data_IF_377307327011
#
_entry.id   IF_377307327011
#
_cell.length_a   1.000
_cell.length_b   1.000
_cell.length_c   1.000
_cell.angle_alpha   90.00
_cell.angle_beta   90.00
_cell.angle_gamma   90.00
#
_symmetry.space_group_name_H-M   'P 1'
#
loop_
_entity.id
_entity.type
_entity.pdbx_description
1 polymer ?
#
# COMPACT_ATOMS: atom_id res chain seq x y z
N UNK A 1 -23.70 -7.58 5.34
CA UNK A 1 -22.56 -8.71 5.54
C UNK A 1 -21.31 -8.93 4.93
N UNK A 2 -20.54 -8.90 5.25
CA UNK A 2 -19.31 -8.16 5.33
C UNK A 2 -18.37 -9.23 4.43
N UNK A 3 -17.68 -8.85 3.46
CA UNK A 3 -16.63 -9.66 2.60
C UNK A 3 -15.35 -9.83 3.03
N UNK A 4 -14.88 -10.87 3.03
CA UNK A 4 -13.53 -11.54 3.72
C UNK A 4 -12.28 -10.71 3.88
N UNK A 5 -12.51 -9.05 3.45
CA UNK A 5 -11.70 -8.00 3.84
C UNK A 5 -10.94 -8.02 2.43
N UNK A 6 -11.56 -9.04 1.15
CA UNK A 6 -10.53 -8.66 0.14
C UNK A 6 -11.52 -7.28 -0.58
N UNK A 7 -10.45 -6.63 -1.63
CA UNK A 7 -11.18 -5.73 -2.22
C UNK A 7 -10.37 -6.00 -3.73
N UNK A 8 -11.10 -5.76 -4.71
CA UNK A 8 -11.16 -6.32 -5.95
C UNK A 8 -11.46 -4.72 -7.24
N UNK A 9 -9.98 -4.07 -7.72
CA UNK A 9 -10.24 -3.53 -8.65
C UNK A 9 -9.43 -4.49 -10.41
N UNK A 10 -10.59 -4.13 -11.32
CA UNK A 10 -10.08 -4.28 -12.61
C UNK A 10 -10.34 -3.09 -13.57
N UNK A 11 -9.72 -3.39 -14.94
CA UNK A 11 -9.62 -2.75 -16.09
C UNK A 11 -9.50 -3.11 -17.29
N UNK A 12 -10.35 -3.08 -18.20
CA UNK A 12 -10.57 -3.65 -18.84
C UNK A 12 -10.35 -3.24 -20.43
N UNK A 13 -9.06 -3.53 -20.96
CA UNK A 13 -8.67 -2.52 -22.40
C UNK A 13 -9.17 -3.77 -23.56
N UNK A 14 -10.68 -3.60 -23.79
CA UNK A 14 -11.09 -4.35 -24.66
C UNK A 14 -10.81 -4.06 -25.85
N UNK A 15 -10.18 -3.80 -26.75
CA UNK A 15 -9.40 -4.15 -28.15
C UNK A 15 -8.48 -4.86 -28.01
N UNK A 16 -7.78 -5.05 -26.98
CA UNK A 16 -6.40 -5.52 -26.50
C UNK A 16 -6.71 -6.85 -25.44
N UNK A 17 -7.87 -7.22 -25.15
CA UNK A 17 -8.51 -8.32 -24.17
C UNK A 17 -7.53 -8.10 -23.07
N UNK A 18 -7.12 -7.36 -22.38
CA UNK A 18 -5.70 -6.65 -21.80
C UNK A 18 -7.01 -6.53 -20.58
N UNK A 19 -6.82 -7.23 -19.45
CA UNK A 19 -7.17 -7.11 -17.94
C UNK A 19 -6.05 -6.60 -17.28
N UNK A 20 -6.08 -5.47 -16.42
CA UNK A 20 -5.30 -5.09 -15.40
C UNK A 20 -6.27 -5.16 -14.16
N UNK A 21 -5.35 -5.54 -13.15
CA UNK A 21 -5.98 -5.99 -11.60
C UNK A 21 -5.32 -5.61 -10.60
N UNK A 22 -6.01 -4.99 -9.83
CA UNK A 22 -5.35 -4.95 -8.30
C UNK A 22 -6.19 -5.72 -7.52
N UNK A 23 -5.57 -6.37 -6.35
CA UNK A 23 -6.53 -7.33 -5.25
C UNK A 23 -5.58 -6.98 -4.25
N UNK A 24 -6.73 -6.23 -3.13
CA UNK A 24 -6.11 -6.35 -2.08
C UNK A 24 -6.88 -6.43 -0.75
N UNK A 25 -5.89 -6.86 0.59
CA UNK A 25 -6.33 -7.05 1.26
C UNK A 25 -5.77 -7.17 2.74
N UNK A 26 -6.32 -6.79 4.20
CA UNK A 26 -5.62 -6.67 4.99
C UNK A 26 -4.57 -8.18 5.81
N UNK A 27 -3.60 -8.26 5.45
CA UNK A 27 -3.74 -9.81 6.20
C UNK A 27 -3.39 -9.63 7.76
N UNK A 28 -3.38 -10.02 8.65
CA UNK A 28 -3.18 -9.55 9.96
C UNK A 28 -2.36 -10.15 10.41
N UNK A 29 -1.88 -8.85 11.31
CA UNK A 29 -0.50 -8.52 12.07
C UNK A 29 -0.04 -9.20 12.89
N UNK A 30 1.15 -9.59 13.28
CA UNK A 30 2.18 -10.41 14.29
C UNK A 30 2.24 -11.88 14.33
N UNK A 31 3.42 -11.89 14.10
CA UNK A 31 4.21 -13.64 14.24
C UNK A 31 3.49 -14.91 13.17
N UNK A 32 2.93 -14.68 12.26
CA UNK A 32 2.20 -15.32 11.35
C UNK A 32 2.32 -15.03 9.59
N UNK A 33 2.41 -16.13 8.95
CA UNK A 33 2.84 -15.82 7.84
C UNK A 33 1.07 -15.51 7.10
N UNK A 34 1.14 -14.92 6.33
CA UNK A 34 -0.31 -14.73 5.41
C UNK A 34 -0.35 -14.85 4.13
N UNK A 35 -1.44 -15.33 3.76
CA UNK A 35 -1.63 -15.34 2.20
C UNK A 35 -2.70 -14.67 1.38
N UNK A 36 -2.70 -13.90 0.12
CA UNK A 36 -4.18 -13.29 -0.61
C UNK A 36 -3.52 -13.89 -2.05
N UNK A 37 -4.33 -14.58 -2.40
CA UNK A 37 -5.03 -15.09 -3.75
C UNK A 37 -6.44 -14.83 -4.17
N UNK A 38 -6.03 -14.76 -5.54
CA UNK A 38 -7.10 -14.09 -6.44
C UNK A 38 -6.82 -14.98 -7.59
N UNK A 39 -7.81 -15.59 -8.47
CA UNK A 39 -8.09 -15.99 -9.50
C UNK A 39 -8.93 -16.56 -10.43
N UNK A 40 -8.56 -16.88 -11.74
CA UNK A 40 -9.66 -17.16 -12.71
C UNK A 40 -10.28 -18.23 -13.16
N UNK A 41 -11.39 -18.75 -13.42
CA UNK A 41 -12.25 -19.82 -13.61
C UNK A 41 -12.43 -19.79 -14.62
N UNK A 42 -11.71 -20.49 -15.88
CA UNK A 42 -12.40 -20.62 -17.03
C UNK A 42 -13.82 -21.63 -17.31
N UNK A 43 -14.47 -22.69 -16.08
CA UNK A 43 -15.37 -23.44 -16.19
C UNK A 43 -16.46 -22.47 -16.61
N UNK A 44 -17.74 -22.85 -16.40
CA UNK A 44 -19.22 -22.52 -16.11
C UNK A 44 -19.91 -21.55 -14.78
N UNK A 45 -19.11 -21.97 -13.66
CA UNK A 45 -19.53 -21.68 -12.97
C UNK A 45 -18.09 -20.86 -11.73
N UNK A 46 -18.37 -19.99 -11.40
CA UNK A 46 -17.68 -19.38 -10.06
C UNK A 46 -17.47 -20.69 -8.92
N UNK A 47 -15.96 -20.88 -8.59
CA UNK A 47 -15.82 -21.85 -7.85
C UNK A 47 -14.07 -22.06 -7.98
N UNK A 48 -13.97 -22.98 -6.91
CA UNK A 48 -12.30 -22.87 -6.55
C UNK A 48 -11.75 -24.01 -7.55
N UNK A 49 -12.39 -25.18 -7.93
CA UNK A 49 -11.40 -26.03 -8.57
C UNK A 49 -11.63 -25.97 -10.02
N UNK A 50 -10.59 -25.49 -10.39
CA UNK A 50 -10.23 -25.26 -12.17
C UNK A 50 -9.54 -23.91 -12.37
N UNK A 51 -9.35 -23.20 -10.99
CA UNK A 51 -9.26 -21.25 -10.87
C UNK A 51 -7.51 -21.62 -10.82
N UNK A 52 -6.74 -20.44 -12.18
CA UNK A 52 -5.50 -20.41 -12.06
C UNK A 52 -5.69 -18.69 -11.58
N UNK A 53 -5.04 -19.14 -10.63
CA UNK A 53 -4.58 -18.49 -9.19
C UNK A 53 -3.32 -17.32 -9.36
N UNK A 54 -3.30 -16.45 -8.67
CA UNK A 54 -1.79 -15.63 -8.99
C UNK A 54 -2.09 -14.90 -6.97
N UNK A 55 -0.77 -15.63 -6.16
CA UNK A 55 -1.01 -16.10 -5.44
C UNK A 55 0.48 -15.25 -4.67
N UNK A 56 0.02 -13.96 -3.64
CA UNK A 56 1.37 -13.53 -2.85
C UNK A 56 1.01 -13.87 -1.49
N UNK A 57 2.32 -14.33 -0.77
CA UNK A 57 2.55 -14.65 0.65
C UNK A 57 3.50 -13.86 1.28
N UNK A 58 2.93 -13.53 2.42
CA UNK A 58 3.63 -12.73 3.45
C UNK A 58 4.24 -13.81 4.05
N UNK A 59 5.62 -13.43 4.57
CA UNK A 59 6.52 -13.97 5.76
C UNK A 59 6.24 -13.21 7.02
N UNK A 60 7.10 -14.15 8.01
CA UNK A 60 7.21 -13.39 9.44
C UNK A 60 7.66 -12.17 9.41
N UNK A 61 7.13 -10.93 10.06
CA UNK A 61 7.00 -9.92 10.03
C UNK A 61 7.44 -9.29 8.86
N UNK A 62 6.71 -9.96 7.58
CA UNK A 62 6.90 -9.00 6.48
C UNK A 62 8.15 -8.98 5.65
N UNK A 63 9.14 -9.66 6.12
CA UNK A 63 10.69 -10.19 6.15
C UNK A 63 10.81 -10.63 3.98
N UNK A 64 10.28 -10.69 3.97
CA UNK A 64 9.90 -11.23 2.28
C UNK A 64 8.40 -11.27 1.93
N UNK A 65 8.09 -10.94 0.60
CA UNK A 65 6.62 -10.69 0.11
C UNK A 65 7.25 -11.72 -0.77
N UNK A 66 6.53 -13.12 -0.74
CA UNK A 66 6.96 -14.31 -2.48
C UNK A 66 5.57 -14.08 -3.13
N UNK A 67 5.68 -14.34 -4.38
CA UNK A 67 4.57 -14.70 -5.30
C UNK A 67 5.02 -15.83 -6.23
N UNK A 68 3.74 -15.85 -6.62
CA UNK A 68 3.58 -17.15 -7.18
C UNK A 68 2.52 -17.48 -7.94
N UNK A 69 2.40 -18.66 -9.23
CA UNK A 69 1.08 -18.76 -9.84
C UNK A 69 0.53 -20.36 -9.31
N UNK A 70 -0.67 -20.69 -9.54
CA UNK A 70 -1.06 -21.72 -8.94
C UNK A 70 -2.10 -22.29 -9.78
N UNK A 71 -1.99 -23.43 -10.36
CA UNK A 71 -3.20 -24.34 -11.10
C UNK A 71 -4.05 -25.25 -9.50
N UNK A 72 -4.91 -24.71 -9.20
CA UNK A 72 -6.72 -25.22 -8.25
C UNK A 72 -6.87 -26.68 -8.89
N UNK A 73 -6.49 -27.70 -8.56
CA UNK A 73 -7.19 -29.46 -8.91
C UNK A 73 -8.33 -29.84 -7.76
N UNK A 74 -8.80 -30.50 -8.43
CA UNK A 74 -10.03 -31.31 -7.16
C UNK A 74 -9.02 -32.00 -6.28
N UNK A 75 -7.96 -32.30 -6.32
CA UNK A 75 -6.62 -33.07 -5.63
C UNK A 75 -6.35 -31.94 -4.19
N UNK A 76 -6.63 -30.58 -4.49
CA UNK A 76 -6.16 -29.46 -3.42
C UNK A 76 -7.16 -29.43 -2.74
N UNK A 77 -8.64 -29.60 -3.01
CA UNK A 77 -9.66 -29.88 -1.80
C UNK A 77 -10.19 -30.81 -1.30
N UNK A 78 -9.09 -32.03 -1.79
CA UNK A 78 -8.94 -33.60 -1.06
C UNK A 78 -8.17 -33.33 -0.37
N UNK A 79 -7.25 -32.23 0.03
CA UNK A 79 -5.98 -32.35 0.96
C UNK A 79 -4.75 -32.34 0.91
N UNK A 80 -4.22 -32.66 -0.67
CA UNK A 80 -3.14 -32.93 -1.66
C UNK A 80 -2.57 -31.83 -1.08
N UNK A 81 -1.08 -31.36 -0.96
CA UNK A 81 -0.14 -30.41 -0.94
C UNK A 81 -0.96 -29.24 -2.41
N UNK A 82 -0.64 -28.40 -1.94
CA UNK A 82 -0.39 -27.12 -2.83
C UNK A 82 0.69 -26.09 -3.05
N UNK A 83 1.43 -26.34 -4.15
CA UNK A 83 2.92 -26.24 -4.71
C UNK A 83 2.80 -25.21 -5.92
N UNK A 84 3.15 -23.82 -5.93
CA UNK A 84 3.48 -23.64 -7.63
C UNK A 84 3.50 -24.34 -8.77
N UNK A 85 2.76 -23.92 -9.35
CA UNK A 85 2.29 -24.31 -10.62
C UNK A 85 2.15 -23.61 -11.80
N UNK A 86 2.56 -23.76 -12.87
CA UNK A 86 2.35 -23.20 -14.43
C UNK A 86 0.97 -22.80 -14.46
N UNK A 87 0.18 -21.61 -14.99
CA UNK A 87 -0.87 -21.78 -15.50
C UNK A 87 -1.24 -21.29 -16.52
N UNK A 88 -2.30 -21.37 -17.31
CA UNK A 88 -2.71 -21.55 -18.96
C UNK A 88 -3.09 -19.37 -19.05
N UNK A 89 -2.28 -18.70 -18.54
CA UNK A 89 -2.81 -17.37 -18.50
C UNK A 89 -1.40 -16.65 -19.06
N UNK A 90 -1.19 -15.48 -19.51
CA UNK A 90 -0.81 -14.59 -20.27
C UNK A 90 -0.79 -13.62 -19.45
N UNK A 91 0.88 -13.44 -18.14
CA UNK A 91 0.31 -12.68 -16.97
C UNK A 91 2.26 -11.73 -17.39
N UNK A 92 1.60 -10.96 -17.18
CA UNK A 92 2.98 -9.70 -17.44
C UNK A 92 2.75 -8.70 -15.65
N UNK A 93 3.74 -7.82 -15.75
CA UNK A 93 3.92 -7.31 -14.29
C UNK A 93 3.44 -7.79 -12.98
N UNK A 94 3.24 -8.83 -12.66
CA UNK A 94 2.95 -9.16 -11.77
C UNK A 94 3.48 -9.56 -10.14
N UNK A 95 3.26 -8.24 -9.52
CA UNK A 95 3.74 -8.19 -8.01
C UNK A 95 2.93 -8.02 -6.96
N UNK A 96 3.88 -8.23 -5.94
CA UNK A 96 2.72 -8.53 -4.63
C UNK A 96 3.76 -7.41 -3.79
N UNK A 97 3.18 -6.65 -3.25
CA UNK A 97 3.50 -5.32 -2.47
C UNK A 97 2.94 -5.07 -1.24
N UNK A 98 3.35 -4.74 -0.47
CA UNK A 98 2.87 -4.16 0.95
C UNK A 98 2.68 -2.28 1.20
N UNK A 99 1.14 -1.89 0.96
CA UNK A 99 0.91 -0.52 1.19
C UNK A 99 0.68 0.06 2.39
N UNK A 100 1.97 0.35 3.27
CA UNK A 100 2.11 1.17 4.77
C UNK A 100 0.75 2.19 4.91
N UNK A 101 0.33 3.08 4.14
CA UNK A 101 -0.56 3.60 4.31
C UNK A 101 -1.67 3.21 4.57
N UNK A 102 -2.30 1.83 3.94
CA UNK A 102 -3.37 1.25 4.33
C UNK A 102 -3.02 -0.12 4.80
N UNK A 103 -2.04 -0.31 5.44
CA UNK A 103 -1.27 -2.00 5.52
C UNK A 103 -1.87 -2.88 5.01
N UNK A 104 -2.44 -2.67 3.65
CA UNK A 104 -3.13 -3.76 2.87
C UNK A 104 -1.52 -4.35 1.78
N UNK A 105 -2.03 -5.89 1.74
CA UNK A 105 -0.96 -6.60 0.97
C UNK A 105 -2.03 -6.35 -0.73
N UNK A 106 -1.44 -6.21 -1.64
CA UNK A 106 -1.85 -6.08 -3.10
C UNK A 106 -1.03 -6.76 -3.66
N UNK A 107 -1.87 -7.56 -4.73
CA UNK A 107 -1.63 -8.08 -5.66
C UNK A 107 -1.60 -7.07 -7.19
N UNK A 108 -0.97 -7.13 -8.37
CA UNK A 108 -0.82 -6.29 -8.92
C UNK A 108 -0.42 -7.08 -10.44
N UNK A 109 -1.26 -7.32 -11.41
CA UNK A 109 -0.98 -8.20 -12.63
C UNK A 109 -1.55 -7.44 -13.68
N UNK A 110 -0.91 -7.79 -14.75
CA UNK A 110 -1.45 -7.76 -16.25
C UNK A 110 -1.97 -8.85 -16.85
N UNK A 111 -2.96 -9.31 -17.48
CA UNK A 111 -3.33 -10.21 -17.76
C UNK A 111 -3.70 -10.30 -19.43
N UNK A 112 -3.34 -10.86 -20.08
CA UNK A 112 -4.09 -10.75 -21.54
C UNK A 112 -4.67 -12.11 -21.76
N UNK A 113 -6.24 -11.76 -21.66
CA UNK A 113 -7.52 -13.04 -22.06
C UNK A 113 -7.46 -13.57 -23.03
N UNK A 114 -7.16 -14.78 -22.94
CA UNK A 114 -7.10 -15.59 -24.46
C UNK A 114 -9.12 -15.83 -24.55
N UNK A 115 -8.97 -16.45 -25.55
CA UNK A 115 -10.42 -16.27 -26.34
C UNK A 115 -11.16 -17.42 -25.71
N UNK A 116 -10.85 -18.42 -24.62
CA UNK A 116 -11.43 -19.24 -23.78
C UNK A 116 -12.88 -18.23 -22.46
N UNK A 117 -12.09 -17.12 -21.92
CA UNK A 117 -12.64 -16.65 -21.37
C UNK A 117 -13.61 -15.73 -22.06
N UNK A 118 -14.92 -15.73 -21.52
CA UNK A 118 -15.73 -14.35 -21.94
C UNK A 118 -15.95 -13.39 -21.45
N UNK A 119 -15.48 -12.12 -22.03
CA UNK A 119 -15.79 -11.15 -21.44
C UNK A 119 -17.37 -10.35 -20.83
N UNK A 120 -18.02 -11.21 -20.65
CA UNK A 120 -19.53 -11.40 -20.49
C UNK A 120 -19.73 -11.79 -18.95
N UNK A 121 -19.20 -13.21 -19.04
CA UNK A 121 -19.44 -13.96 -18.01
C UNK A 121 -17.75 -14.49 -17.73
N UNK A 122 -17.17 -13.61 -16.83
CA UNK A 122 -15.76 -14.06 -16.26
C UNK A 122 -16.19 -14.46 -14.90
N UNK A 123 -15.45 -15.45 -13.97
CA UNK A 123 -15.79 -16.42 -13.08
C UNK A 123 -14.08 -15.85 -12.20
N UNK A 124 -14.05 -15.05 -11.15
CA UNK A 124 -13.16 -15.22 -10.01
C UNK A 124 -13.62 -15.64 -8.88
N UNK A 125 -12.46 -15.82 -8.17
CA UNK A 125 -12.26 -16.10 -6.93
C UNK A 125 -11.57 -15.84 -6.10
N UNK A 126 -11.64 -15.16 -4.91
CA UNK A 126 -10.31 -14.59 -3.89
C UNK A 126 -10.34 -15.36 -2.57
N UNK A 127 -9.38 -15.34 -1.93
CA UNK A 127 -9.27 -15.87 -0.94
C UNK A 127 -8.32 -15.16 0.35
N UNK A 128 -8.06 -14.90 1.23
CA UNK A 128 -7.45 -15.14 2.44
C UNK A 128 -7.07 -15.71 3.37
N UNK A 129 -5.89 -16.45 4.01
CA UNK A 129 -5.61 -17.41 4.36
C UNK A 129 -4.06 -17.14 5.54
N UNK A 130 -3.94 -17.57 6.37
CA UNK A 130 -2.99 -17.73 7.81
C UNK A 130 -2.05 -19.07 7.29
N UNK A 131 -1.01 -19.19 7.46
CA UNK A 131 0.11 -19.98 7.24
C UNK A 131 0.20 -19.83 8.83
N UNK A 132 0.76 -20.95 9.69
CA UNK A 132 1.88 -21.23 10.65
C UNK A 132 2.41 -22.50 10.19
N UNK A 133 3.69 -22.11 9.83
CA UNK A 133 4.84 -22.98 9.41
C UNK A 133 4.92 -22.96 8.02
N UNK A 134 4.69 -22.70 6.75
CA UNK A 134 4.68 -22.72 5.72
C UNK A 134 6.02 -21.63 5.33
N UNK A 135 6.81 -21.53 5.44
CA UNK A 135 8.05 -20.72 5.42
C UNK A 135 9.29 -21.09 4.53
N UNK A 136 9.39 -20.54 3.08
CA UNK A 136 10.44 -21.44 2.27
C UNK A 136 10.47 -22.08 1.17
N UNK A 137 9.23 -23.18 1.42
CA UNK A 137 9.22 -24.14 0.22
C UNK A 137 7.51 -23.36 -0.64
N UNK A 138 7.03 -21.93 -0.84
CA UNK A 138 6.07 -21.77 -1.06
C UNK A 138 4.71 -22.29 -0.98
N UNK A 139 5.00 -23.64 -0.14
CA UNK A 139 3.31 -24.30 0.00
C UNK A 139 1.90 -23.19 0.53
N UNK A 140 0.86 -23.86 0.16
CA UNK A 140 -0.05 -23.26 0.72
C UNK A 140 -1.10 -23.93 1.50
N UNK A 141 -0.97 -23.32 2.88
CA UNK A 141 -2.12 -24.69 3.93
C UNK A 141 -3.56 -23.72 3.60
N UNK A 142 -4.56 -24.77 3.78
CA UNK A 142 -6.26 -24.51 3.43
C UNK A 142 -6.33 -23.19 4.32
N UNK A 143 -7.60 -22.25 4.03
CA UNK A 143 -7.68 -21.02 4.18
C UNK A 143 -9.03 -21.99 5.11
N UNK A 144 -9.36 -21.04 6.16
CA UNK A 144 -10.66 -20.96 6.94
C UNK A 144 -11.92 -21.19 5.85
N UNK A 145 -12.76 -22.39 6.38
CA UNK A 145 -13.99 -22.39 6.02
C UNK A 145 -15.40 -21.74 6.13
N UNK A 146 -14.90 -20.66 6.93
CA UNK A 146 -16.24 -19.88 6.82
C UNK A 146 -17.02 -19.61 5.92
N UNK A 147 -18.29 -19.34 6.25
CA UNK A 147 -19.43 -18.56 5.09
C UNK A 147 -18.86 -17.33 4.18
N UNK A 148 -18.04 -16.33 4.56
CA UNK A 148 -16.97 -15.33 3.94
C UNK A 148 -15.89 -16.16 2.80
N UNK A 149 -15.45 -17.13 3.41
CA UNK A 149 -15.00 -18.04 1.95
C UNK A 149 -15.43 -18.69 1.00
N UNK A 150 -16.99 -19.34 1.34
CA UNK A 150 -17.50 -19.88 0.39
C UNK A 150 -18.19 -18.72 -0.24
N UNK A 151 -18.80 -17.38 -0.18
CA UNK A 151 -18.93 -16.78 -0.75
C UNK A 151 -18.09 -15.78 -1.72
N UNK A 152 -16.54 -16.12 -1.59
CA UNK A 152 -15.62 -15.32 -1.94
C UNK A 152 -15.49 -15.97 -3.64
N UNK A 153 -16.70 -15.67 -4.20
CA UNK A 153 -16.46 -16.20 -5.75
C UNK A 153 -17.59 -15.36 -6.36
N UNK A 154 -17.45 -15.21 -7.31
CA UNK A 154 -18.72 -14.24 -8.24
C UNK A 154 -18.42 -14.31 -9.79
N UNK A 155 -19.22 -14.24 -10.39
CA UNK A 155 -19.13 -13.63 -12.13
C UNK A 155 -19.55 -12.94 -12.29
N UNK A 156 -18.68 -12.07 -13.08
CA UNK A 156 -18.69 -10.48 -13.30
C UNK A 156 -18.67 -10.52 -15.24
N UNK A 157 -19.79 -9.47 -15.45
CA UNK A 157 -19.50 -8.77 -16.88
C UNK A 157 -18.75 -7.98 -17.09
N UNK A 158 -17.22 -8.45 -17.55
CA UNK A 158 -15.95 -7.29 -17.71
C UNK A 158 -16.77 -5.76 -18.41
N UNK A 159 -17.47 -5.74 -19.00
CA UNK A 159 -18.09 -4.92 -19.71
C UNK A 159 -18.89 -3.81 -19.15
N UNK A 160 -19.70 -4.44 -18.45
CA UNK A 160 -20.67 -3.55 -17.32
C UNK A 160 -20.53 -3.57 -16.08
N UNK A 161 -19.69 -4.16 -16.01
CA UNK A 161 -19.20 -4.28 -14.31
C UNK A 161 -20.35 -4.82 -13.21
N UNK A 162 -21.32 -5.48 -13.68
CA UNK A 162 -21.75 -6.39 -13.30
C UNK A 162 -21.60 -7.95 -12.74
N UNK A 163 -21.73 -8.19 -11.39
CA UNK A 163 -20.97 -9.01 -10.59
C UNK A 163 -22.67 -9.89 -10.85
N UNK A 164 -22.78 -11.42 -10.86
CA UNK A 164 -23.57 -12.38 -10.19
C UNK A 164 -22.78 -13.33 -9.46
N UNK A 165 -23.07 -13.01 -7.94
CA UNK A 165 -22.76 -13.87 -7.00
C UNK A 165 -23.88 -15.09 -6.28
N UNK A 166 -23.61 -15.95 -5.98
CA UNK A 166 -24.14 -16.78 -5.25
C UNK A 166 -24.92 -16.37 -3.54
N UNK A 167 -26.06 -15.59 -3.79
CA UNK A 167 -27.04 -15.17 -2.75
C UNK A 167 -27.30 -13.88 -2.14
N UNK A 168 -28.11 -13.13 -2.44
CA UNK A 168 -28.08 -11.84 -1.70
C UNK A 168 -26.84 -10.80 -1.26
N UNK A 169 -25.58 -10.43 -2.18
CA UNK A 169 -25.21 -9.10 -2.24
C UNK A 169 -25.96 -8.38 -3.06
N UNK A 170 -26.78 -7.30 -2.85
CA UNK A 170 -27.10 -6.10 -3.45
C UNK A 170 -26.03 -5.31 -3.51
N UNK A 171 -25.62 -5.30 -4.57
CA UNK A 171 -24.09 -4.65 -5.38
C UNK A 171 -23.09 -4.77 -4.46
N UNK A 172 -21.74 -5.29 -4.11
CA UNK A 172 -20.67 -5.23 -4.00
C UNK A 172 -20.58 -4.22 -4.93
N UNK A 173 -20.15 -3.05 -4.84
CA UNK A 173 -19.58 -1.65 -5.56
C UNK A 173 -18.04 -2.32 -6.00
N UNK A 174 -18.00 -3.32 -6.59
CA UNK A 174 -16.99 -3.31 -7.67
C UNK A 174 -16.35 -2.11 -7.78
N UNK A 175 -16.04 -0.84 -7.47
CA UNK A 175 -15.46 0.29 -7.76
C UNK A 175 -14.42 -0.05 -9.06
N UNK A 176 -15.18 -0.05 -10.16
CA UNK A 176 -14.08 -0.09 -11.20
C UNK A 176 -13.23 1.40 -11.44
N UNK A 177 -12.65 1.29 -10.16
CA UNK A 177 -11.41 2.48 -10.06
C UNK A 177 -10.46 2.66 -11.44
N UNK A 178 -11.15 3.45 -12.51
CA UNK A 178 -10.15 3.93 -13.31
C UNK A 178 -8.83 3.86 -13.09
N UNK A 179 -7.82 2.82 -13.54
CA UNK A 179 -6.78 2.75 -12.76
C UNK A 179 -5.54 3.52 -13.20
N UNK A 180 -5.94 5.05 -13.12
CA UNK A 180 -4.88 6.43 -13.43
C UNK A 180 -4.68 6.89 -11.83
N UNK A 181 -5.31 6.37 -10.86
CA UNK A 181 -5.32 7.29 -9.40
C UNK A 181 -4.98 6.59 -7.87
N UNK A 182 -4.37 5.91 -8.38
CA UNK A 182 -4.20 4.27 -7.26
C UNK A 182 -2.74 3.84 -7.16
N UNK A 183 -1.91 4.11 -8.61
CA UNK A 183 -0.61 3.98 -8.41
C UNK A 183 0.08 4.93 -7.02
N UNK A 184 0.37 5.28 -5.78
CA UNK A 184 0.97 5.47 -4.77
C UNK A 184 2.35 6.36 -5.27
N UNK A 185 2.52 7.60 -6.33
CA UNK A 185 3.31 7.75 -6.58
C UNK A 185 3.26 8.87 -5.88
N UNK A 186 4.41 9.76 -4.90
CA UNK A 186 4.17 10.47 -4.23
C UNK A 186 4.02 11.94 -4.87
N UNK A 187 2.82 12.05 -5.35
CA UNK A 187 1.99 13.21 -5.90
C UNK A 187 0.41 13.38 -6.25
N UNK A 188 0.59 14.61 -4.80
CA UNK A 188 -0.05 15.75 -5.19
C UNK A 188 -1.99 15.85 -5.36
N UNK A 189 -2.89 15.22 -4.92
CA UNK A 189 -4.12 15.76 -4.34
C UNK A 189 -4.68 15.34 -2.81
N UNK A 190 -4.36 13.83 -2.47
CA UNK A 190 -4.38 14.16 -0.86
C UNK A 190 -3.99 14.84 -0.21
N UNK A 191 -2.93 15.27 0.12
CA UNK A 191 -1.73 16.72 0.15
C UNK A 191 -2.06 17.87 0.53
N UNK A 192 -2.78 18.15 -1.12
CA UNK A 192 -3.51 19.05 -1.25
C UNK A 192 -4.69 19.53 0.04
N UNK A 193 -5.97 18.69 -0.11
CA UNK A 193 -7.11 18.85 0.88
C UNK A 193 -6.59 18.92 2.36
N UNK A 194 -5.39 17.99 2.63
CA UNK A 194 -5.10 18.11 3.95
C UNK A 194 -4.71 19.10 4.25
N UNK A 195 -3.23 19.39 3.57
CA UNK A 195 -3.18 21.03 3.78
C UNK A 195 -4.04 22.12 3.85
N UNK A 196 -4.50 22.05 2.85
CA UNK A 196 -6.21 23.17 2.60
C UNK A 196 -6.82 22.88 3.94
N UNK A 197 -7.45 21.93 4.47
CA UNK A 197 -7.83 21.43 5.77
C UNK A 197 -7.73 22.33 6.93
N UNK A 198 -6.41 21.57 6.80
CA UNK A 198 -5.85 22.12 8.26
C UNK A 198 -5.21 23.58 8.22
N UNK A 199 -4.87 24.33 6.98
CA UNK A 199 -5.18 25.69 6.95
C UNK A 199 -5.83 26.10 7.69
N UNK A 200 -7.33 25.86 6.81
CA UNK A 200 -8.46 26.64 6.92
C UNK A 200 -8.94 25.90 8.35
N UNK A 201 -9.18 25.20 8.30
CA UNK A 201 -9.68 24.80 10.18
C UNK A 201 -8.74 25.08 11.03
N UNK A 202 -7.11 25.14 11.35
CA UNK A 202 -6.97 25.50 11.90
C UNK A 202 -6.68 27.36 12.68
N UNK A 203 -6.72 27.64 11.45
CA UNK A 203 -6.57 29.47 11.64
C UNK A 203 -8.30 29.72 11.61
N UNK A 204 -9.50 29.02 11.52
CA UNK A 204 -10.75 29.54 11.65
C UNK A 204 -10.85 28.98 13.81
N UNK A 205 -9.80 28.05 14.05
CA UNK A 205 -9.94 28.26 15.58
C UNK A 205 -9.53 29.24 16.23
N UNK A 206 -8.13 29.33 15.46
CA UNK A 206 -7.37 30.37 16.32
C UNK A 206 -8.19 31.64 16.71
N UNK A 207 -8.60 31.93 15.46
CA UNK A 207 -9.71 33.43 15.45
C UNK A 207 -10.75 33.18 16.55
N UNK A 208 -11.34 32.05 16.28
CA UNK A 208 -12.69 32.11 17.62
C UNK A 208 -12.01 31.84 18.90
N UNK A 209 -11.06 31.34 18.77
CA UNK A 209 -10.13 30.79 20.71
C UNK A 209 -9.87 32.78 20.91
N UNK A 210 -9.14 33.46 19.77
CA UNK A 210 -9.16 35.04 20.65
C UNK A 210 -10.49 35.63 20.24
N UNK A 211 -11.19 35.56 20.05
CA UNK A 211 -12.94 35.84 20.22
C UNK A 211 -13.49 36.02 21.39
N UNK A 212 -13.54 34.42 21.92
CA UNK A 212 -13.82 33.79 23.03
C UNK A 212 -13.00 34.47 24.24
N UNK A 213 -11.45 34.44 24.45
CA UNK A 213 -11.11 35.10 25.27
C UNK A 213 -11.15 36.32 25.65
N UNK A 214 -11.49 37.44 24.39
CA UNK A 214 -12.17 38.82 24.40
C UNK A 214 -13.27 39.42 25.11
N UNK A 215 -13.84 38.21 24.98
CA UNK A 215 -15.44 38.00 25.58
C UNK A 215 -15.56 37.39 27.30
N UNK A 216 -14.99 36.57 27.18
CA UNK A 216 -14.59 35.76 28.34
C UNK A 216 -13.82 37.16 29.93
N UNK A 217 -12.83 37.57 28.86
CA UNK A 217 -12.25 39.13 30.24
C UNK A 217 -13.26 40.28 30.14
N UNK A 218 -14.47 40.42 28.81
CA UNK A 218 -15.85 41.07 28.91
C UNK A 218 -16.52 40.74 30.32
N UNK A 219 -16.60 39.42 30.36
CA UNK A 219 -17.88 38.75 31.50
C UNK A 219 -17.56 38.60 32.54
N UNK A 220 -15.96 38.40 32.75
CA UNK A 220 -15.19 38.46 34.06
C UNK A 220 -15.17 39.95 34.97
N UNK A 221 -15.40 40.71 33.87
CA UNK A 221 -15.42 42.37 34.93
C UNK A 221 -13.96 42.62 35.01
N UNK A 222 -12.80 42.23 34.26
CA UNK A 222 -11.44 42.53 34.58
C UNK A 222 -11.12 44.09 34.42
N UNK A 223 -10.20 44.66 35.03
CA UNK A 223 -10.03 45.97 34.23
C UNK A 223 -9.83 46.25 32.75
N UNK A 224 -10.29 46.66 32.00
CA UNK A 224 -11.12 46.83 30.56
C UNK A 224 -9.40 47.79 30.23
N UNK A 225 -8.70 48.54 31.05
CA UNK A 225 -7.61 49.31 30.76
C UNK A 225 -6.25 49.04 30.86
N UNK A 226 -5.98 47.79 31.12
CA UNK A 226 -5.11 46.95 31.65
C UNK A 226 -5.07 45.77 30.74
N UNK A 227 -6.13 44.73 30.85
CA UNK A 227 -6.02 43.15 30.59
C UNK A 227 -6.14 43.58 29.31
N UNK A 228 -6.86 44.43 28.20
CA UNK A 228 -6.86 44.42 27.23
C UNK A 228 -5.71 44.63 26.35
N UNK A 229 -4.93 45.35 26.80
CA UNK A 229 -3.47 45.95 26.14
C UNK A 229 -2.55 45.03 26.01
N UNK A 230 -2.44 44.28 27.30
CA UNK A 230 -1.91 43.34 27.80
C UNK A 230 -2.19 41.65 26.80
N UNK A 231 -3.36 41.41 26.89
CA UNK A 231 -3.85 40.48 25.81
C UNK A 231 -3.49 40.73 24.30
N UNK A 232 -3.53 41.93 24.40
CA UNK A 232 -3.53 42.07 22.71
C UNK A 232 -1.99 42.16 22.30
N UNK A 233 -0.68 42.98 23.54
CA UNK A 233 0.52 42.17 23.43
C UNK A 233 0.95 41.20 23.19
N UNK A 234 0.08 40.51 23.95
CA UNK A 234 0.94 38.64 23.70
C UNK A 234 -0.02 37.74 22.32
N UNK A 235 -1.02 38.30 21.88
CA UNK A 235 -1.77 38.10 20.55
C UNK A 235 -0.40 38.27 19.88
N UNK A 236 0.08 39.54 19.38
CA UNK A 236 0.69 40.39 18.69
C UNK A 236 2.00 39.36 18.60
N UNK A 237 2.46 39.34 19.59
CA UNK A 237 4.17 38.26 20.09
C UNK A 237 3.86 37.03 19.41
N UNK A 238 2.30 36.48 19.39
CA UNK A 238 2.40 34.89 19.15
C UNK A 238 2.24 34.54 17.60
N UNK A 239 1.39 36.11 16.84
CA UNK A 239 1.23 36.45 15.60
C UNK A 239 2.81 36.47 14.84
N UNK A 240 3.51 37.30 15.47
CA UNK A 240 4.98 37.54 14.85
C UNK A 240 5.52 35.93 15.19
N UNK A 241 5.89 34.89 16.09
CA UNK A 241 6.69 34.15 16.09
C UNK A 241 5.87 32.83 15.19
N UNK A 242 4.56 33.17 14.33
CA UNK A 242 4.10 32.19 13.31
C UNK A 242 4.63 32.65 12.06
N UNK A 243 4.41 33.83 12.37
CA UNK A 243 5.25 34.40 10.68
C UNK A 243 6.46 34.38 10.17
N UNK A 244 6.89 34.17 11.54
CA UNK A 244 8.89 33.59 11.55
C UNK A 244 8.95 32.14 11.02
N UNK A 245 8.05 31.55 11.46
CA UNK A 245 7.76 30.07 10.87
C UNK A 245 7.32 30.02 10.04
N UNK A 246 6.78 30.46 9.53
CA UNK A 246 6.13 30.93 7.91
C UNK A 246 7.17 31.21 6.86
N UNK A 247 8.09 31.78 7.30
CA UNK A 247 9.04 32.31 6.47
C UNK A 247 9.80 31.27 6.57
N UNK A 248 10.57 30.62 7.55
CA UNK A 248 11.18 29.36 7.63
C UNK A 248 10.85 28.21 6.70
N UNK A 249 9.59 28.23 6.53
CA UNK A 249 8.85 26.88 6.13
C UNK A 249 8.85 27.21 4.46
N UNK A 250 8.44 28.32 3.64
CA UNK A 250 8.43 28.43 2.72
C UNK A 250 10.00 28.81 2.29
N UNK A 251 11.04 29.30 3.01
CA UNK A 251 12.27 29.38 2.66
C UNK A 251 13.22 27.87 2.59
N UNK A 252 12.53 26.96 3.34
CA UNK A 252 12.85 25.54 2.99
C UNK A 252 12.20 25.25 1.75
N UNK A 253 11.04 25.48 1.88
CA UNK A 253 10.17 24.71 0.45
C UNK A 253 10.76 25.53 -0.71
N UNK A 254 11.61 26.35 -0.59
CA UNK A 254 11.92 27.32 -1.76
C UNK A 254 13.76 26.41 -2.01
N UNK A 255 13.99 26.28 -1.01
CA UNK A 255 15.17 25.64 -1.40
C UNK A 255 15.61 24.22 -1.62
N UNK A 256 14.12 23.64 -1.33
CA UNK A 256 13.94 22.17 -1.88
C UNK A 256 13.80 21.99 -3.30
N UNK A 257 12.99 23.04 -3.64
CA UNK A 257 11.92 22.94 -5.30
C UNK A 257 13.09 23.70 -5.92
N UNK A 258 14.08 24.62 -6.15
CA UNK A 258 15.30 25.01 -6.70
C UNK A 258 16.60 24.47 -6.82
N UNK A 259 16.47 23.42 -5.95
CA UNK A 259 17.89 23.02 -5.89
C UNK A 259 19.24 23.62 -5.14
N UNK A 260 18.83 24.51 -4.56
CA UNK A 260 19.81 25.10 -4.01
C UNK A 260 20.74 24.15 -2.60
N UNK A 261 21.10 22.99 -3.27
CA UNK A 261 21.35 21.81 -1.98
C UNK A 261 22.73 22.17 -2.70
N UNK A 262 23.53 23.39 -3.26
CA UNK A 262 25.25 23.58 -3.55
C UNK A 262 25.39 24.33 -2.39
N UNK A 263 25.38 25.38 -1.63
CA UNK A 263 25.56 26.23 -0.87
C UNK A 263 26.13 25.63 1.01
N UNK A 264 24.80 25.17 0.68
CA UNK A 264 25.07 24.53 2.74
C UNK A 264 25.71 23.79 2.84
N UNK A 265 26.39 22.72 2.22
CA UNK A 265 26.94 21.84 2.46
C UNK A 265 28.98 21.91 3.20
N UNK A 266 28.74 23.44 2.55
CA UNK A 266 30.46 23.42 2.66
C UNK A 266 30.30 24.12 4.92
N UNK A 267 29.97 24.49 5.66
CA UNK A 267 30.03 24.64 7.14
C UNK A 267 29.41 23.58 8.03
N UNK A 268 29.58 22.18 7.74
CA UNK A 268 29.67 21.33 8.96
C UNK A 268 31.33 20.85 8.90
N UNK A 269 32.13 21.51 9.73
CA UNK A 269 33.28 20.39 9.54
C UNK A 269 32.85 18.65 9.94
N UNK A 270 33.64 17.91 9.30
CA UNK A 270 33.35 16.62 9.42
C UNK A 270 34.69 16.04 10.14
N UNK A 271 33.99 15.59 11.48
CA UNK A 271 35.39 15.20 12.64
C UNK A 271 34.77 13.30 12.31
N UNK A 272 34.31 12.72 11.36
CA UNK A 272 34.00 11.37 11.75
C UNK A 272 34.79 10.67 10.38
N UNK A 273 35.80 11.28 10.36
CA UNK A 273 36.89 10.29 9.47
C UNK A 273 38.00 9.84 9.86
N UNK A 274 37.94 9.32 11.41
CA UNK A 274 39.20 9.25 12.02
C UNK A 274 39.29 8.14 12.85
N UNK A 275 38.04 6.68 12.78
CA UNK A 275 37.06 5.96 13.45
C UNK A 275 37.39 4.43 12.62
N UNK A 276 37.38 4.47 11.21
CA UNK A 276 37.62 3.22 10.73
C UNK A 276 38.94 2.77 10.10
N UNK A 277 39.96 3.25 10.39
CA UNK A 277 41.64 2.80 10.01
C UNK A 277 42.25 2.91 11.23
N UNK A 278 41.45 1.45 12.13
CA UNK A 278 42.35 0.93 13.53
C UNK A 278 41.97 -0.64 13.71
N UNK A 279 41.11 -1.33 12.68
CA UNK A 279 41.70 -2.53 12.88
C UNK A 279 42.10 -3.61 11.71
N UNK A 280 43.21 -5.03 11.50
CA UNK A 280 43.36 -5.37 10.26
C UNK A 280 44.14 -4.96 9.27
N UNK A 281 45.84 -4.55 9.77
CA UNK A 281 46.90 -5.61 9.14
C UNK A 281 47.51 -6.18 10.32
N UNK A 282 47.61 -7.15 10.30
CA UNK A 282 48.51 -8.72 10.55
C UNK A 282 48.64 -10.08 9.83
N UNK A 283 50.00 -9.86 9.24
CA UNK A 283 50.38 -11.25 9.06
C UNK A 283 49.73 -12.20 7.82
N UNK A 284 50.08 -12.37 6.81
CA UNK A 284 50.67 -13.46 6.14
C UNK A 284 51.72 -13.13 4.84
N UNK A 285 53.03 -13.47 4.96
CA UNK A 285 53.75 -13.52 4.06
C UNK A 285 53.34 -14.39 2.72
N UNK A 286 54.22 -13.54 1.75
CA UNK A 286 54.06 -14.09 0.83
C UNK A 286 55.80 -15.40 0.27
N UNK A 287 55.45 -16.23 -0.49
CA UNK A 287 56.78 -16.33 -1.21
C UNK A 287 56.62 -16.42 -2.95
N UNK A 288 57.92 -15.88 -3.38
CA UNK A 288 57.96 -15.78 -4.90
C UNK A 288 57.80 -16.78 -5.62
N UNK A 289 57.69 -16.88 -6.83
CA UNK A 289 59.04 -17.19 -7.60
C UNK A 289 57.63 -17.16 -9.05
N UNK A 290 58.89 -15.92 -9.97
CA UNK A 290 58.83 -16.13 -11.50
C UNK A 290 59.86 -16.90 -12.28
N UNK A 291 59.38 -16.87 -13.45
CA UNK A 291 58.71 -17.12 -14.37
C UNK A 291 58.86 -18.30 -15.43
N UNK A 292 57.34 -18.79 -16.38
CA UNK A 292 57.68 -19.85 -17.37
C UNK A 292 59.31 -19.33 -18.61
N UNK A 293 59.77 -20.53 -18.53
CA UNK A 293 60.25 -20.69 -20.08
C UNK A 293 60.49 -21.66 -20.52
N UNK A 294 60.41 -22.56 -21.61
CA UNK A 294 60.40 -23.48 -22.34
C UNK A 294 59.32 -24.79 -21.43
#
# INVERSE_FOLDING_TARGET
MESNGVEVAMYLHENTRKLDIMVGAKLKEEEETGWLAWGLNPGPEARMIGTQALIGIKTKNDEKLLKDTYNITSYTKLGCQLLPSPIDLNISNFNFIYVSKLKYHVILATIILPMKYDLSRLNQVWQVGINIGAVGNKELKMHGKGLMNYDSSETINLRTGKGRGNRVHESSKIRQMLFFKFKPGDRDEFRMYRNMFHHVVGYSLLIVSCINILKGIQIMHLDYTYWKPAYLGIVSCLAFIFLVFEIVSWFKFVCDKFGFWILCAKCIPNEEANEKKGSREDGRVQPSDTPINN
#
